data_IF_220091965525
#
_entry.id   IF_220091965525
#
_cell.length_a   1.000
_cell.length_b   1.000
_cell.length_c   1.000
_cell.angle_alpha   90.00
_cell.angle_beta   90.00
_cell.angle_gamma   90.00
#
_symmetry.space_group_name_H-M   'P 1'
#
loop_
_entity.id
_entity.type
_entity.pdbx_description
1 polymer ?
#
# COMPACT_ATOMS: atom_id res chain seq x y z
N UNK A 1 -24.58 -11.01 -36.24
CA UNK A 1 -25.76 -11.10 -34.61
C UNK A 1 -24.77 -10.98 -33.95
N UNK A 2 -24.10 -9.38 -33.76
CA UNK A 2 -23.58 -9.40 -32.49
C UNK A 2 -24.46 -10.31 -30.88
N UNK A 3 -23.06 -11.04 -30.57
CA UNK A 3 -24.19 -11.95 -29.32
C UNK A 3 -23.75 -10.86 -28.36
N UNK A 4 -25.15 -9.97 -27.62
CA UNK A 4 -24.97 -9.32 -26.55
C UNK A 4 -25.15 -10.31 -25.42
N UNK A 5 -23.85 -10.82 -25.02
CA UNK A 5 -23.51 -11.74 -23.61
C UNK A 5 -23.95 -10.14 -22.69
N UNK A 6 -24.85 -10.36 -22.01
CA UNK A 6 -25.09 -9.82 -21.04
C UNK A 6 -23.84 -9.55 -19.87
N UNK A 7 -23.15 -8.23 -19.66
CA UNK A 7 -22.08 -8.34 -18.63
C UNK A 7 -22.18 -8.47 -17.42
N UNK A 8 -21.53 -9.47 -16.96
CA UNK A 8 -21.64 -10.26 -15.37
C UNK A 8 -22.06 -9.22 -14.67
N UNK A 9 -22.77 -9.88 -13.70
CA UNK A 9 -22.49 -8.45 -11.98
C UNK A 9 -21.54 -8.27 -11.56
N UNK A 10 -21.12 -6.95 -10.90
CA UNK A 10 -19.92 -6.47 -10.68
C UNK A 10 -18.85 -8.17 -9.81
N UNK A 11 -19.57 -8.71 -8.82
CA UNK A 11 -18.92 -9.91 -8.13
C UNK A 11 -18.75 -10.99 -8.90
N UNK A 12 -18.82 -11.09 -9.80
CA UNK A 12 -18.85 -12.02 -11.00
C UNK A 12 -17.84 -12.04 -12.49
N UNK A 13 -17.07 -10.46 -12.93
CA UNK A 13 -16.53 -9.97 -13.27
C UNK A 13 -15.29 -11.24 -14.14
N UNK A 14 -14.39 -10.98 -12.65
CA UNK A 14 -13.43 -10.90 -13.29
C UNK A 14 -13.06 -12.89 -12.18
N UNK A 15 -13.78 -13.86 -12.06
CA UNK A 15 -14.38 -15.27 -11.79
C UNK A 15 -14.43 -15.92 -12.83
N UNK A 16 -14.15 -16.76 -12.67
CA UNK A 16 -14.54 -18.40 -14.20
C UNK A 16 -16.23 -18.33 -13.32
N UNK A 17 -16.73 -18.52 -14.54
CA UNK A 17 -18.22 -19.22 -14.35
C UNK A 17 -18.13 -20.59 -13.33
N UNK A 18 -17.65 -21.35 -13.33
CA UNK A 18 -17.91 -22.57 -12.02
C UNK A 18 -17.59 -21.38 -11.00
N UNK A 19 -16.92 -20.36 -10.43
CA UNK A 19 -17.35 -19.79 -9.29
C UNK A 19 -18.11 -19.01 -8.93
N UNK A 20 -19.43 -18.93 -10.01
CA UNK A 20 -20.64 -17.77 -10.27
C UNK A 20 -21.17 -17.89 -8.90
N UNK A 21 -21.41 -17.25 -8.36
CA UNK A 21 -22.95 -17.01 -6.79
C UNK A 21 -23.86 -16.60 -7.75
N UNK A 22 -25.35 -17.25 -7.09
CA UNK A 22 -26.51 -16.60 -7.49
C UNK A 22 -26.53 -15.40 -6.87
N UNK A 23 -26.29 -15.33 -5.79
CA UNK A 23 -26.42 -14.17 -5.34
C UNK A 23 -24.76 -13.01 -4.75
N UNK A 24 -24.91 -11.54 -3.97
CA UNK A 24 -23.37 -10.83 -4.01
C UNK A 24 -22.40 -11.48 -2.92
N UNK A 25 -21.82 -12.52 -2.63
CA UNK A 25 -21.21 -12.78 -1.66
C UNK A 25 -20.55 -11.50 -0.69
N UNK A 26 -20.98 -12.02 0.50
CA UNK A 26 -21.47 -10.97 1.80
C UNK A 26 -20.37 -10.11 2.26
N UNK A 27 -19.02 -10.47 2.03
CA UNK A 27 -17.80 -9.59 1.25
C UNK A 27 -17.37 -8.73 0.27
N UNK A 28 -18.72 -8.76 -0.49
CA UNK A 28 -18.77 -7.58 -1.33
C UNK A 28 -20.18 -7.28 -1.55
N UNK A 29 -20.88 -6.91 -0.10
CA UNK A 29 -21.80 -6.19 0.07
C UNK A 29 -21.81 -4.93 0.43
N UNK A 30 -22.49 -3.79 0.05
CA UNK A 30 -22.73 -2.44 0.70
C UNK A 30 -20.87 -1.81 0.11
N UNK A 31 -20.48 -2.03 -1.00
CA UNK A 31 -19.16 -1.03 -1.19
C UNK A 31 -19.68 0.13 -1.58
N UNK A 32 -18.58 1.01 -1.64
CA UNK A 32 -18.80 2.14 -2.18
C UNK A 32 -19.05 2.26 -3.76
N UNK A 33 -19.75 3.33 -4.43
CA UNK A 33 -19.34 3.52 -5.96
C UNK A 33 -18.22 3.38 -6.52
N UNK A 34 -17.26 3.51 -6.15
CA UNK A 34 -16.10 3.58 -6.97
C UNK A 34 -15.42 2.16 -6.85
N UNK A 35 -15.82 1.17 -5.65
CA UNK A 35 -15.39 -0.38 -5.66
C UNK A 35 -15.65 -1.11 -6.35
N UNK A 36 -17.30 -0.99 -6.10
CA UNK A 36 -18.61 -1.45 -7.07
C UNK A 36 -17.81 -1.23 -8.84
N UNK A 37 -17.38 -0.05 -8.87
CA UNK A 37 -17.16 0.55 -10.45
C UNK A 37 -15.69 -0.20 -10.77
N UNK A 38 -14.84 -0.42 -9.64
CA UNK A 38 -13.34 -1.46 -10.05
C UNK A 38 -13.84 -2.24 -10.14
N UNK A 39 -14.57 -3.15 -9.22
CA UNK A 39 -14.68 -4.65 -9.57
C UNK A 39 -15.35 -4.74 -10.88
N UNK A 40 -16.27 -3.90 -11.40
CA UNK A 40 -17.03 -4.27 -12.63
C UNK A 40 -16.17 -4.01 -13.95
N UNK A 41 -14.77 -3.46 -13.71
CA UNK A 41 -13.88 -3.48 -15.22
C UNK A 41 -13.07 -4.70 -15.13
N UNK A 42 -13.51 -5.46 -16.35
CA UNK A 42 -12.69 -7.10 -16.88
C UNK A 42 -10.98 -6.64 -16.57
N UNK A 43 -10.19 -7.42 -15.89
CA UNK A 43 -8.84 -7.05 -15.45
C UNK A 43 -7.95 -7.16 -16.97
N UNK A 44 -7.97 -7.45 -18.01
CA UNK A 44 -7.56 -6.88 -19.13
C UNK A 44 -7.65 -5.52 -19.73
N UNK A 45 -8.86 -4.87 -18.72
CA UNK A 45 -9.21 -3.82 -19.28
C UNK A 45 -8.08 -2.09 -18.36
N UNK A 46 -7.72 -3.11 -17.30
CA UNK A 46 -7.36 -2.38 -16.41
C UNK A 46 -5.92 -1.91 -16.55
N UNK A 47 -5.50 -0.60 -16.30
CA UNK A 47 -4.52 -0.25 -16.97
C UNK A 47 -3.34 0.00 -15.62
N UNK A 48 -1.98 -0.96 -16.14
CA UNK A 48 -1.55 -0.60 -14.86
C UNK A 48 -0.81 0.30 -15.01
N UNK A 49 -0.31 1.08 -13.61
CA UNK A 49 0.04 2.30 -13.39
C UNK A 49 1.89 1.92 -13.83
N UNK A 50 2.54 2.88 -14.79
CA UNK A 50 3.70 2.65 -15.16
C UNK A 50 4.81 4.06 -13.71
N UNK A 51 6.02 3.46 -13.49
CA UNK A 51 6.69 4.28 -12.66
C UNK A 51 6.53 5.93 -12.95
N UNK A 52 6.43 6.42 -13.98
CA UNK A 52 6.24 7.46 -14.70
C UNK A 52 5.03 7.97 -14.12
N UNK A 53 3.76 7.30 -14.38
CA UNK A 53 2.60 7.57 -13.54
C UNK A 53 2.49 7.70 -12.61
N UNK A 54 2.72 6.64 -11.51
CA UNK A 54 3.03 7.19 -10.28
C UNK A 54 3.78 8.29 -9.76
N UNK A 55 5.10 8.32 -10.11
CA UNK A 55 5.46 9.59 -10.04
C UNK A 55 4.69 11.03 -9.70
N UNK A 56 4.46 11.18 -11.08
CA UNK A 56 2.80 11.75 -11.85
C UNK A 56 1.81 11.96 -10.61
N UNK A 57 1.66 11.18 -10.43
CA UNK A 57 0.35 10.84 -9.14
C UNK A 57 0.12 11.76 -8.02
N UNK A 58 1.77 11.11 -7.36
CA UNK A 58 2.34 11.50 -5.97
C UNK A 58 2.95 13.26 -6.21
N UNK A 59 3.55 13.49 -7.19
CA UNK A 59 3.53 14.74 -7.39
C UNK A 59 2.18 15.93 -7.53
N UNK A 60 1.18 15.29 -7.92
CA UNK A 60 0.17 16.22 -8.08
C UNK A 60 -1.16 16.40 -6.76
N UNK A 61 -0.57 15.03 -5.99
CA UNK A 61 -1.11 14.84 -4.41
C UNK A 61 -2.26 14.25 -4.95
N UNK A 62 -2.63 13.46 -6.13
CA UNK A 62 -3.84 12.58 -6.70
C UNK A 62 -3.99 11.38 -6.12
N UNK A 63 -4.00 11.30 -5.13
CA UNK A 63 -3.42 10.05 -4.46
C UNK A 63 -4.94 8.60 -4.00
N UNK A 64 -5.85 9.68 -5.01
CA UNK A 64 -7.15 9.21 -4.78
C UNK A 64 -7.54 7.84 -6.91
N UNK A 65 -6.11 8.50 -7.37
CA UNK A 65 -6.06 8.20 -8.43
C UNK A 65 -5.44 6.17 -8.32
N UNK A 66 -4.91 6.15 -7.09
CA UNK A 66 -4.30 4.94 -7.00
C UNK A 66 -5.18 3.31 -6.75
N UNK A 67 -5.42 2.63 -7.11
CA UNK A 67 -6.65 1.68 -7.58
C UNK A 67 -6.24 0.25 -7.45
N UNK A 68 -6.03 -0.72 -6.99
CA UNK A 68 -6.23 -2.31 -7.26
C UNK A 68 -6.73 -2.65 -8.52
N UNK A 69 -6.00 -3.43 -8.91
CA UNK A 69 -6.48 -4.33 -9.72
C UNK A 69 -7.55 -5.28 -9.36
N UNK A 70 -8.99 -5.04 -10.48
CA UNK A 70 -9.75 -5.14 -10.34
C UNK A 70 -10.14 -7.15 -9.23
N UNK A 71 -8.95 -7.98 -9.82
CA UNK A 71 -9.03 -8.86 -9.27
C UNK A 71 -8.57 -9.18 -7.52
N UNK A 72 -7.63 -8.50 -7.30
CA UNK A 72 -7.47 -8.06 -6.15
C UNK A 72 -7.39 -6.92 -5.54
N UNK A 73 -8.50 -6.32 -5.45
CA UNK A 73 -9.32 -5.58 -5.07
C UNK A 73 -10.53 -6.57 -4.44
N UNK A 74 -11.06 -7.44 -5.21
CA UNK A 74 -11.50 -8.89 -4.82
C UNK A 74 -11.49 -9.26 -3.73
N UNK A 75 -10.26 -9.74 -3.94
CA UNK A 75 -9.44 -10.90 -2.73
C UNK A 75 -9.05 -10.05 -1.48
N UNK A 76 -8.82 -8.63 -1.78
CA UNK A 76 -8.13 -8.05 -0.24
C UNK A 76 -9.66 -7.45 0.44
N UNK A 77 -10.88 -7.44 -0.21
CA UNK A 77 -12.30 -8.06 0.47
C UNK A 77 -12.56 -8.67 0.83
N UNK A 78 -12.37 -9.63 0.38
CA UNK A 78 -12.44 -11.41 0.82
C UNK A 78 -11.53 -10.75 1.99
N UNK A 79 -9.91 -11.06 2.00
CA UNK A 79 -9.20 -11.14 3.63
C UNK A 79 -9.53 -10.27 4.71
N UNK A 80 -9.99 -8.76 4.14
CA UNK A 80 -10.70 -8.49 5.18
C UNK A 80 -12.26 -8.40 5.94
N UNK A 81 -12.47 -9.48 4.83
CA UNK A 81 -13.62 -9.70 5.69
C UNK A 81 -13.50 -11.06 6.70
N UNK A 82 -12.83 -11.74 5.86
CA UNK A 82 -12.10 -12.94 7.19
C UNK A 82 -11.28 -12.25 8.35
N UNK A 83 -10.60 -11.56 8.05
CA UNK A 83 -9.86 -10.77 9.30
C UNK A 83 -11.07 -10.19 10.27
N UNK A 84 -11.53 -9.54 9.69
CA UNK A 84 -12.41 -9.09 10.47
C UNK A 84 -13.22 -10.19 11.41
N UNK A 85 -13.93 -10.69 10.61
CA UNK A 85 -14.28 -12.42 11.49
C UNK A 85 -13.41 -12.92 12.46
N UNK A 86 -12.28 -13.21 12.46
CA UNK A 86 -11.51 -14.11 13.32
C UNK A 86 -10.83 -13.35 14.30
N UNK A 87 -10.43 -12.04 13.79
CA UNK A 87 -9.25 -11.01 15.08
C UNK A 87 -10.33 -10.21 15.28
N UNK A 88 -11.88 -10.02 15.38
CA UNK A 88 -12.55 -8.90 15.58
C UNK A 88 -12.27 -7.93 14.68
N UNK A 89 -11.03 -6.87 14.17
CA UNK A 89 -10.54 -5.91 13.68
C UNK A 89 -9.72 -6.57 12.65
N UNK A 90 -9.62 -5.93 11.53
CA UNK A 90 -8.32 -5.60 10.36
C UNK A 90 -7.16 -5.05 11.74
N UNK A 91 -7.34 -3.97 12.49
CA UNK A 91 -6.45 -3.17 13.27
C UNK A 91 -5.52 -4.40 14.64
N UNK A 92 -6.81 -5.26 15.01
CA UNK A 92 -5.94 -6.26 15.77
C UNK A 92 -5.18 -6.87 15.00
N UNK A 93 -5.71 -7.69 13.59
CA UNK A 93 -4.49 -8.39 13.26
C UNK A 93 -3.09 -7.73 12.92
N UNK A 94 -3.34 -6.71 12.28
CA UNK A 94 -2.29 -5.76 12.38
C UNK A 94 -1.32 -5.46 13.44
N UNK A 95 -1.37 -5.42 14.85
CA UNK A 95 -1.07 -5.27 15.91
C UNK A 95 -0.75 -6.73 16.46
N UNK A 96 -1.33 -7.17 16.42
CA UNK A 96 -1.30 -8.74 17.19
C UNK A 96 -0.21 -9.59 16.36
N UNK A 97 -0.54 -9.74 14.65
CA UNK A 97 0.22 -10.80 13.83
C UNK A 97 0.77 -10.04 13.14
N UNK A 98 0.87 -8.75 12.55
CA UNK A 98 1.66 -8.32 11.59
C UNK A 98 3.13 -7.24 12.34
N UNK A 99 2.34 -6.50 12.93
CA UNK A 99 3.46 -5.74 13.87
C UNK A 99 4.04 -6.72 15.47
N UNK A 100 3.15 -7.38 15.71
CA UNK A 100 3.30 -7.26 16.73
C UNK A 100 4.07 -6.75 17.82
N UNK A 101 2.80 -6.05 17.98
CA UNK A 101 3.35 -4.20 18.92
C UNK A 101 1.95 -4.51 19.78
N UNK A 102 2.23 -3.91 21.31
CA UNK A 102 0.87 -4.14 22.32
C UNK A 102 0.43 -2.41 21.76
N UNK A 103 -0.74 -2.09 22.31
CA UNK A 103 -1.54 -0.96 22.59
C UNK A 103 -1.29 -0.26 22.98
N UNK A 104 -0.28 -0.60 24.32
CA UNK A 104 0.38 0.58 25.17
C UNK A 104 1.65 0.92 24.60
N UNK A 105 2.15 0.17 23.70
CA UNK A 105 3.41 0.79 22.72
C UNK A 105 3.33 2.13 21.64
N UNK A 106 1.75 2.17 21.59
CA UNK A 106 1.28 3.04 20.31
C UNK A 106 0.11 4.11 21.33
N UNK A 107 -0.38 3.41 22.30
CA UNK A 107 -1.06 4.54 23.25
C UNK A 107 -0.50 5.72 23.77
N UNK A 108 0.63 5.45 24.34
CA UNK A 108 1.83 5.97 25.04
C UNK A 108 1.95 7.12 24.51
N UNK A 109 1.76 7.91 23.23
CA UNK A 109 1.62 8.86 22.90
C UNK A 109 3.54 9.58 23.03
N UNK A 110 4.19 8.43 23.44
CA UNK A 110 5.42 8.53 23.69
C UNK A 110 6.22 9.29 22.99
N UNK A 111 6.28 11.00 23.87
CA UNK A 111 6.96 12.35 23.98
C UNK A 111 8.15 12.60 23.41
N UNK A 112 9.25 11.35 23.04
CA UNK A 112 10.39 10.88 22.84
C UNK A 112 10.55 10.14 21.66
N UNK A 113 9.63 9.43 21.12
CA UNK A 113 9.70 8.52 19.78
C UNK A 113 10.18 9.21 18.54
N UNK A 114 11.29 9.07 17.77
CA UNK A 114 11.25 9.15 16.45
C UNK A 114 12.05 8.40 15.59
N UNK A 115 12.07 9.08 14.66
CA UNK A 115 12.77 8.45 13.28
C UNK A 115 14.16 7.51 13.54
N UNK A 116 14.72 8.22 14.72
CA UNK A 116 16.18 7.61 15.40
C UNK A 116 15.96 6.38 16.08
N UNK A 117 15.04 5.77 16.38
CA UNK A 117 15.16 5.00 17.15
C UNK A 117 14.45 3.61 16.25
N UNK A 118 15.16 2.37 15.10
CA UNK A 118 14.27 1.88 14.50
C UNK A 118 13.20 0.49 15.51
N UNK A 119 13.23 0.61 16.60
CA UNK A 119 12.41 -0.15 17.27
C UNK A 119 10.78 0.51 17.25
N UNK A 120 10.39 1.47 17.10
CA UNK A 120 10.15 2.47 16.64
C UNK A 120 9.32 2.45 15.32
N UNK A 121 9.53 1.61 14.04
CA UNK A 121 9.53 1.37 12.57
C UNK A 121 9.35 -0.13 12.49
N UNK A 122 8.37 -0.71 11.50
CA UNK A 122 8.71 -1.36 10.88
C UNK A 122 7.97 -1.66 9.31
N UNK A 123 9.26 -1.81 8.25
CA UNK A 123 9.01 -1.68 7.18
C UNK A 123 8.50 -3.36 6.44
N UNK A 124 7.51 -3.21 5.85
CA UNK A 124 7.23 -4.32 5.43
C UNK A 124 6.99 -4.25 4.11
N UNK A 125 6.98 -5.45 3.19
CA UNK A 125 6.09 -5.58 1.67
C UNK A 125 4.49 -5.22 1.91
N UNK A 126 3.87 -4.38 1.25
CA UNK A 126 2.42 -4.34 1.11
C UNK A 126 1.89 -5.81 0.26
N UNK A 127 0.91 -6.07 1.43
CA UNK A 127 0.33 -7.16 1.31
C UNK A 127 -0.88 -7.21 0.10
N UNK A 128 -1.21 -6.23 -0.05
CA UNK A 128 -2.32 -5.56 -1.49
C UNK A 128 -1.53 -4.48 -1.73
N UNK A 129 -0.94 -4.71 -2.77
CA UNK A 129 -0.49 -3.46 -3.26
C UNK A 129 -0.92 -3.12 -4.33
N UNK A 130 -1.30 -1.84 -5.21
CA UNK A 130 -2.18 -1.02 -6.11
C UNK A 130 -1.60 -1.85 -7.22
N UNK A 131 -2.58 -1.28 -8.55
CA UNK A 131 -2.40 -1.91 -9.78
C UNK A 131 -1.20 -1.25 -10.20
N UNK A 132 0.07 -1.24 -10.28
CA UNK A 132 1.38 -0.49 -10.63
C UNK A 132 1.95 -1.85 -11.47
N UNK A 133 3.49 -1.12 -11.93
CA UNK A 133 3.94 -2.17 -13.04
C UNK A 133 5.12 -2.83 -11.91
N UNK A 134 5.59 -4.49 -11.94
CA UNK A 134 5.61 -5.71 -11.34
C UNK A 134 6.67 -4.99 -11.02
N UNK A 135 8.10 -4.10 -11.84
CA UNK A 135 9.09 -3.85 -11.43
C UNK A 135 9.39 -2.82 -10.11
N UNK A 136 7.95 -2.01 -9.91
CA UNK A 136 7.74 -1.61 -8.45
C UNK A 136 7.32 -1.92 -7.69
N UNK A 137 8.56 -1.99 -6.30
CA UNK A 137 7.82 -3.12 -5.38
C UNK A 137 6.86 -1.59 -4.20
N UNK A 138 6.36 -2.29 -3.58
CA UNK A 138 5.41 -1.13 -2.42
C UNK A 138 5.86 -1.99 -1.12
N UNK A 139 6.39 -0.77 -0.33
CA UNK A 139 6.22 -1.04 0.95
C UNK A 139 5.17 -0.24 1.88
N UNK A 140 5.10 -0.86 3.00
CA UNK A 140 4.77 -0.25 4.10
C UNK A 140 5.28 0.32 5.22
N UNK A 141 5.52 1.63 5.42
CA UNK A 141 5.75 1.66 6.68
C UNK A 141 5.38 2.02 7.86
N UNK A 142 5.60 1.48 8.84
CA UNK A 142 4.14 1.54 10.43
C UNK A 142 4.73 2.16 10.76
N UNK A 143 4.80 3.21 11.89
CA UNK A 143 5.55 4.02 13.06
C UNK A 143 4.30 3.77 14.28
N UNK A 144 5.68 3.33 15.80
CA UNK A 144 4.65 3.60 16.85
C UNK A 144 4.15 5.21 17.32
N UNK A 145 4.17 6.10 16.31
CA UNK A 145 4.24 6.99 16.99
C UNK A 145 3.19 8.07 15.79
N UNK A 146 2.65 9.17 16.21
CA UNK A 146 1.77 9.74 15.31
C UNK A 146 2.47 10.65 14.39
N UNK A 147 2.50 10.40 13.03
CA UNK A 147 2.54 11.17 11.86
C UNK A 147 1.54 12.72 11.97
N UNK A 148 1.69 13.97 13.10
CA UNK A 148 1.00 14.77 12.89
C UNK A 148 0.53 15.22 11.53
N UNK A 149 -1.26 16.09 11.49
CA UNK A 149 -1.16 16.23 10.10
C UNK A 149 -1.12 18.17 10.24
N UNK A 150 -1.24 19.01 9.19
CA UNK A 150 -1.21 20.29 9.55
C UNK A 150 -3.24 20.69 9.75
N UNK A 151 -2.95 21.35 11.01
CA UNK A 151 -4.57 21.53 10.97
C UNK A 151 -5.55 22.37 9.88
N UNK A 152 -4.61 22.85 9.36
CA UNK A 152 -5.67 24.18 8.41
C UNK A 152 -5.82 22.92 6.74
N UNK A 153 -4.66 22.49 6.54
CA UNK A 153 -5.18 21.99 5.39
C UNK A 153 -5.37 20.42 5.55
N UNK A 154 -5.09 20.34 6.35
CA UNK A 154 -5.17 18.20 6.77
C UNK A 154 -4.27 17.67 5.92
N UNK A 155 -3.25 17.88 5.41
CA UNK A 155 -1.93 17.44 5.10
C UNK A 155 -0.93 17.50 5.54
N UNK A 156 -0.37 16.16 5.67
CA UNK A 156 1.06 16.25 6.81
C UNK A 156 1.82 17.33 7.10
N UNK A 157 2.46 17.25 8.73
CA UNK A 157 2.81 18.80 8.63
C UNK A 157 4.07 18.66 8.04
N UNK A 158 4.79 20.05 8.05
CA UNK A 158 5.99 20.50 6.84
C UNK A 158 7.31 19.49 7.82
N UNK A 159 7.12 19.63 9.14
CA UNK A 159 8.42 19.31 9.56
C UNK A 159 8.53 17.72 9.72
N UNK A 160 6.90 17.17 9.78
CA UNK A 160 6.93 15.59 9.62
C UNK A 160 7.33 15.61 8.38
N UNK A 161 6.94 15.61 7.40
CA UNK A 161 7.50 15.83 5.88
C UNK A 161 9.15 15.54 5.90
N UNK A 162 9.88 16.56 6.52
CA UNK A 162 11.30 16.58 6.14
C UNK A 162 11.61 15.52 7.28
N UNK A 163 11.30 15.40 8.50
CA UNK A 163 11.58 13.74 9.14
C UNK A 163 11.45 12.59 8.26
N UNK A 164 10.86 12.26 7.49
CA UNK A 164 10.47 11.60 6.79
C UNK A 164 11.10 11.18 5.99
N UNK A 165 11.58 12.49 5.38
CA UNK A 165 12.65 12.73 4.04
C UNK A 165 14.29 12.18 4.80
N UNK A 166 14.13 12.95 5.10
CA UNK A 166 15.45 12.79 6.01
C UNK A 166 15.90 10.84 6.22
N UNK A 167 14.55 10.23 6.78
CA UNK A 167 15.23 8.77 6.84
C UNK A 167 14.94 8.31 5.90
N UNK A 168 14.16 8.58 5.13
CA UNK A 168 13.93 7.70 3.51
C UNK A 168 15.61 7.84 2.94
N UNK A 169 15.66 9.26 2.73
CA UNK A 169 17.60 9.33 2.21
C UNK A 169 18.33 8.40 3.56
N UNK A 170 18.58 8.34 4.43
CA UNK A 170 19.32 7.36 4.80
C UNK A 170 18.94 6.31 5.07
N UNK A 171 18.00 5.71 5.11
CA UNK A 171 17.80 4.21 4.88
C UNK A 171 17.88 3.98 3.26
N UNK A 172 17.10 4.32 2.36
CA UNK A 172 17.06 4.30 0.94
C UNK A 172 17.72 4.83 -0.03
N UNK A 173 18.18 6.23 0.23
CA UNK A 173 18.72 6.63 -0.58
C UNK A 173 20.31 6.61 -0.89
N UNK A 174 21.05 5.89 0.60
CA UNK A 174 22.36 6.41 0.44
C UNK A 174 22.88 4.57 -0.29
N UNK A 175 21.94 3.73 0.12
CA UNK A 175 21.98 2.08 -0.65
C UNK A 175 21.26 1.94 -1.95
N UNK A 176 20.02 2.67 -2.06
CA UNK A 176 19.93 2.51 -3.44
C UNK A 176 20.44 3.08 -5.07
N UNK A 177 20.98 3.91 -4.42
CA UNK A 177 22.06 5.14 -5.46
C UNK A 177 23.40 4.04 -5.81
N UNK A 178 23.91 3.45 -4.22
CA UNK A 178 24.87 2.91 -4.92
C UNK A 178 25.05 1.43 -5.39
N UNK A 179 24.09 0.85 -5.37
CA UNK A 179 24.13 -0.31 -5.79
C UNK A 179 23.19 -0.83 -7.55
N UNK A 180 22.44 0.18 -7.37
CA UNK A 180 21.06 0.12 -8.65
C UNK A 180 22.55 1.40 -9.85
N UNK A 181 23.17 1.02 -10.02
CA UNK A 181 23.94 1.19 -11.14
C UNK A 181 23.32 0.32 -11.97
N UNK A 182 22.18 0.95 -12.94
CA UNK A 182 21.69 0.26 -14.18
C UNK A 182 23.09 0.47 -14.51
N UNK A 183 23.23 -0.85 -15.25
CA UNK A 183 24.55 -1.02 -16.66
C UNK A 183 24.43 -0.73 -17.80
N UNK A 184 23.19 -0.08 -18.01
CA UNK A 184 23.29 0.94 -19.13
C UNK A 184 22.91 2.83 -19.20
N UNK A 185 23.73 3.52 -17.81
CA UNK A 185 22.86 4.20 -17.87
C UNK A 185 24.44 4.98 -17.24
N UNK A 186 24.95 5.99 -18.68
CA UNK A 186 26.42 6.30 -17.60
C UNK A 186 26.34 8.01 -17.05
N UNK A 187 24.81 7.99 -16.08
CA UNK A 187 24.70 9.24 -15.64
C UNK A 187 24.22 8.62 -14.15
N UNK A 188 24.64 9.50 -12.94
CA UNK A 188 24.52 9.49 -11.81
C UNK A 188 22.73 9.64 -11.64
N UNK A 189 21.91 8.63 -11.50
CA UNK A 189 20.48 8.65 -11.72
C UNK A 189 20.05 9.37 -9.97
N UNK A 190 19.57 10.14 -9.62
CA UNK A 190 19.60 10.35 -8.34
C UNK A 190 18.44 9.98 -7.59
N UNK A 191 18.88 9.49 -5.85
CA UNK A 191 18.19 8.56 -5.21
C UNK A 191 16.44 9.11 -5.64
N UNK A 192 16.32 10.04 -5.95
CA UNK A 192 14.90 10.68 -5.71
C UNK A 192 14.12 10.20 -6.87
N UNK A 193 14.79 9.33 -8.05
CA UNK A 193 14.63 8.87 -9.52
C UNK A 193 13.85 7.28 -9.44
N UNK A 194 14.37 7.00 -7.71
CA UNK A 194 13.87 5.51 -7.81
C UNK A 194 13.18 4.91 -6.61
N UNK A 195 13.22 6.13 -5.47
CA UNK A 195 12.52 6.11 -3.99
C UNK A 195 11.43 7.51 -4.46
N UNK A 196 10.32 6.53 -4.04
CA UNK A 196 9.45 8.01 -3.53
C UNK A 196 8.15 7.45 -2.08
N UNK A 197 7.70 8.31 -2.05
CA UNK A 197 6.89 7.56 -0.51
C UNK A 197 5.62 9.29 -0.75
N UNK A 198 4.49 8.27 0.28
CA UNK A 198 3.26 9.17 0.31
C UNK A 198 2.37 8.94 1.09
N UNK A 199 1.86 9.19 1.89
CA UNK A 199 1.08 8.76 2.68
C UNK A 199 -0.62 8.91 3.01
N UNK A 200 -1.11 8.65 2.74
CA UNK A 200 -2.77 8.30 2.43
C UNK A 200 -3.15 9.32 3.64
N UNK A 201 -4.11 10.09 2.72
CA UNK A 201 -4.81 11.03 4.03
C UNK A 201 -5.68 10.53 4.78
N UNK A 202 -6.61 11.12 6.15
CA UNK A 202 -7.46 10.81 6.80
C UNK A 202 -8.38 9.58 6.10
N UNK A 203 -9.28 10.32 5.28
CA UNK A 203 -10.01 9.72 4.62
C UNK A 203 -10.01 8.44 3.48
N UNK A 204 -8.74 8.38 3.37
CA UNK A 204 -7.89 7.12 2.55
C UNK A 204 -8.02 6.27 3.38
N UNK A 205 -7.59 6.18 4.70
CA UNK A 205 -6.92 5.31 5.76
C UNK A 205 -7.51 3.64 5.66
N UNK A 206 -7.33 2.42 5.68
CA UNK A 206 -8.09 1.03 6.05
C UNK A 206 -7.46 1.41 7.50
N UNK A 207 -6.70 2.18 8.63
CA UNK A 207 -6.15 1.37 9.81
C UNK A 207 -6.11 3.37 10.16
N UNK A 208 -7.31 3.56 11.10
CA UNK A 208 -6.69 4.67 12.28
C UNK A 208 -6.09 4.80 13.04
N UNK A 209 -5.73 3.71 13.77
CA UNK A 209 -5.21 4.16 14.95
C UNK A 209 -3.47 3.42 15.29
N UNK A 210 -2.99 2.85 13.75
CA UNK A 210 -1.78 2.39 13.23
C UNK A 210 -1.17 3.98 12.42
N UNK A 211 -0.53 4.68 12.51
CA UNK A 211 -0.19 5.18 11.53
C UNK A 211 1.27 4.61 10.29
N UNK A 212 1.07 5.04 9.22
CA UNK A 212 1.99 4.37 8.50
C UNK A 212 2.06 5.16 7.24
N UNK A 213 2.96 5.55 6.28
CA UNK A 213 3.14 5.67 4.83
C UNK A 213 3.74 4.86 3.91
N UNK A 214 3.84 5.18 2.62
CA UNK A 214 4.18 3.91 1.53
C UNK A 214 5.20 4.57 0.88
N UNK A 215 6.00 3.62 0.56
CA UNK A 215 7.07 3.62 -0.01
C UNK A 215 7.06 2.68 -1.01
N UNK A 216 7.45 3.62 -2.35
CA UNK A 216 7.79 2.61 -3.48
C UNK A 216 8.96 2.89 -4.07
N UNK A 217 9.81 2.01 -4.53
CA UNK A 217 10.88 1.73 -5.13
C UNK A 217 10.92 1.24 -6.39
N UNK A 218 11.58 1.76 -7.65
CA UNK A 218 11.44 1.19 -8.55
C UNK A 218 12.55 0.51 -8.88
N UNK A 219 12.52 -0.78 -9.14
CA UNK A 219 13.51 -1.47 -9.80
C UNK A 219 14.60 -1.87 -9.05
N UNK A 220 14.31 -1.88 -7.45
CA UNK A 220 15.42 -1.95 -6.44
C UNK A 220 15.95 -3.66 -6.67
N UNK A 221 17.14 -3.60 -6.21
CA UNK A 221 17.76 -5.12 -5.82
C UNK A 221 16.86 -5.61 -4.95
N UNK A 222 16.47 -7.07 -4.97
CA UNK A 222 15.81 -7.97 -4.32
C UNK A 222 16.65 -8.07 -2.85
N UNK A 223 17.93 -8.24 -2.58
CA UNK A 223 18.35 -8.38 -1.55
C UNK A 223 18.11 -7.26 -0.79
N UNK A 224 18.38 -6.33 -0.97
CA UNK A 224 18.29 -5.12 -0.60
C UNK A 224 16.45 -4.76 -0.13
N UNK A 225 15.33 -5.32 -0.60
CA UNK A 225 14.47 -5.26 -0.42
C UNK A 225 14.36 -6.22 0.92
N UNK A 226 14.77 -7.58 1.25
CA UNK A 226 14.81 -8.52 2.05
C UNK A 226 15.65 -7.71 3.36
N UNK A 227 16.41 -6.99 2.80
CA UNK A 227 17.51 -6.78 4.18
C UNK A 227 16.55 -5.68 4.82
N UNK A 228 15.45 -4.65 3.99
CA UNK A 228 14.76 -3.23 4.55
C UNK A 228 13.96 -4.04 5.73
N UNK A 229 13.14 -5.10 4.87
CA UNK A 229 11.85 -5.65 5.74
C UNK A 229 12.30 -6.44 6.61
N UNK A 230 13.90 -7.30 6.75
CA UNK A 230 13.92 -7.92 7.86
C UNK A 230 13.77 -9.22 7.02
N UNK A 231 13.74 -9.99 5.71
CA UNK A 231 12.73 -10.84 5.31
C UNK A 231 11.14 -11.25 5.64
N UNK A 232 10.30 -10.14 5.58
CA UNK A 232 8.97 -10.29 5.25
C UNK A 232 8.42 -10.81 4.02
N UNK A 233 7.56 -11.52 4.00
CA UNK A 233 6.87 -11.71 3.06
C UNK A 233 5.72 -11.87 2.50
N UNK A 234 4.83 -10.71 1.42
CA UNK A 234 3.56 -10.23 1.59
C UNK A 234 2.97 -11.45 1.94
N UNK A 235 1.55 -11.33 2.65
CA UNK A 235 0.82 -12.25 3.17
C UNK A 235 -0.91 -12.09 1.98
N UNK A 236 -0.49 -13.07 0.96
CA UNK A 236 -1.64 -12.79 -0.12
C UNK A 236 -1.66 -14.42 -0.27
N UNK A 237 -1.87 -15.41 0.54
CA UNK A 237 -2.24 -16.49 0.21
C UNK A 237 -3.22 -17.07 1.89
N UNK A 238 -3.83 -17.55 1.05
CA UNK A 238 -5.22 -18.43 2.14
C UNK A 238 -5.15 -18.44 3.54
N UNK A 239 -6.03 -17.92 4.28
CA UNK A 239 -6.02 -17.97 5.63
C UNK A 239 -7.19 -19.49 5.34
#
# INVERSE_FOLDING_TARGET
MGSITPSPPYWQTNIPPSSHTATCPNFLQNLSPKDISILSTPDPEYHILTWPSVRQIIDANRLDLFQRKPSDLRRYLEYCYTIKSQHGSVMRYILDVKLQWKEEEIAAGAKKVSFADENNLKVLLNDWPYGIDEKIVHLVVWTKFALEDDPETGDTREDVKREIDGWVDEVFGKRCGSENVCIFVFFPISAREIVIWFRNWRSLKSVHAVEHFHIMLYNPDPEFVKKVTKGDVPNQGSI
#
